data_IF_169544701955
#
_entry.id   IF_169544701955
#
_cell.length_a   1.000
_cell.length_b   1.000
_cell.length_c   1.000
_cell.angle_alpha   90.00
_cell.angle_beta   90.00
_cell.angle_gamma   90.00
#
_symmetry.space_group_name_H-M   'P 1'
#
loop_
_entity.id
_entity.type
_entity.pdbx_description
1 polymer ?
#
# COMPACT_ATOMS: atom_id res chain seq x y z
N UNK A 1 -27.28 -4.00 -30.30
CA UNK A 1 -27.77 -2.32 -30.84
C UNK A 1 -26.14 -1.68 -30.05
N UNK A 2 -24.92 -1.22 -30.80
CA UNK A 2 -24.29 -0.71 -30.17
C UNK A 2 -24.39 0.56 -29.48
N UNK A 3 -24.45 1.17 -27.82
CA UNK A 3 -25.04 2.47 -27.63
C UNK A 3 -23.94 3.42 -28.17
N UNK A 4 -25.15 4.36 -28.67
CA UNK A 4 -24.56 5.50 -29.05
C UNK A 4 -23.53 6.50 -28.87
N UNK A 5 -22.71 7.18 -28.59
CA UNK A 5 -21.33 7.27 -28.34
C UNK A 5 -21.74 8.70 -27.37
N UNK A 6 -22.67 9.05 -27.23
CA UNK A 6 -23.71 9.93 -26.26
C UNK A 6 -24.55 9.12 -25.32
N UNK A 7 -24.95 8.02 -25.41
CA UNK A 7 -25.53 7.23 -24.34
C UNK A 7 -24.57 6.62 -23.28
N UNK A 8 -23.34 6.57 -23.76
CA UNK A 8 -22.22 6.20 -22.72
C UNK A 8 -21.82 7.26 -21.85
N UNK A 9 -21.62 8.63 -22.52
CA UNK A 9 -21.74 9.86 -21.84
C UNK A 9 -22.32 10.18 -20.75
N UNK A 10 -23.91 10.26 -21.09
CA UNK A 10 -24.96 10.47 -20.19
C UNK A 10 -25.03 9.41 -18.57
N UNK A 11 -24.08 8.37 -19.39
CA UNK A 11 -24.29 7.35 -18.38
C UNK A 11 -23.43 7.23 -17.02
N UNK A 12 -22.00 7.85 -18.32
CA UNK A 12 -20.60 7.94 -17.43
C UNK A 12 -20.93 8.85 -16.04
N UNK A 13 -21.76 9.77 -16.91
CA UNK A 13 -21.87 11.38 -16.25
C UNK A 13 -22.78 11.46 -14.86
N UNK A 14 -23.63 10.12 -15.07
CA UNK A 14 -24.68 10.00 -14.08
C UNK A 14 -23.39 8.96 -13.30
N UNK A 15 -22.69 7.91 -13.14
CA UNK A 15 -21.81 7.14 -12.39
C UNK A 15 -21.07 8.29 -11.61
N UNK A 16 -20.92 9.09 -12.49
CA UNK A 16 -19.29 9.96 -11.99
C UNK A 16 -20.10 10.96 -10.64
N UNK A 17 -21.09 11.53 -10.91
CA UNK A 17 -21.50 12.33 -9.67
C UNK A 17 -22.10 11.69 -8.30
N UNK A 18 -22.74 10.34 -9.02
CA UNK A 18 -23.23 9.78 -7.89
C UNK A 18 -22.08 9.09 -6.85
N UNK A 19 -21.00 8.72 -7.43
CA UNK A 19 -19.55 8.08 -7.25
C UNK A 19 -19.06 9.85 -6.06
N UNK A 20 -18.86 10.53 -6.79
CA UNK A 20 -18.07 11.16 -6.24
C UNK A 20 -19.16 12.01 -4.90
N UNK A 21 -20.27 12.47 -5.46
CA UNK A 21 -21.30 12.57 -4.42
C UNK A 21 -21.52 11.77 -3.02
N UNK A 22 -21.62 10.46 -2.96
CA UNK A 22 -21.21 9.24 -2.40
C UNK A 22 -19.90 9.45 -1.21
N UNK A 23 -18.58 9.89 -2.09
CA UNK A 23 -17.31 9.95 -1.79
C UNK A 23 -17.14 11.11 -0.98
N UNK A 24 -17.58 12.32 -1.34
CA UNK A 24 -18.01 13.91 -0.50
C UNK A 24 -18.51 13.25 0.56
N UNK A 25 -19.94 12.81 0.79
CA UNK A 25 -20.82 12.67 1.53
C UNK A 25 -19.73 11.67 2.65
N UNK A 26 -18.72 10.40 2.53
CA UNK A 26 -18.65 9.82 3.37
C UNK A 26 -17.22 10.61 4.40
N UNK A 27 -16.86 10.90 3.23
CA UNK A 27 -15.34 12.17 3.93
C UNK A 27 -15.88 13.52 4.17
N UNK A 28 -16.90 13.94 3.75
CA UNK A 28 -16.91 15.69 4.82
C UNK A 28 -18.12 15.27 6.07
N UNK A 29 -18.98 14.27 5.78
CA UNK A 29 -19.86 13.86 7.06
C UNK A 29 -19.33 12.50 8.69
N UNK A 30 -18.39 11.56 7.53
CA UNK A 30 -18.10 10.82 7.60
C UNK A 30 -16.50 10.57 8.57
N UNK A 31 -15.61 11.40 7.42
CA UNK A 31 -14.08 10.96 8.28
C UNK A 31 -13.51 12.08 8.44
N UNK A 32 -13.91 13.26 8.03
CA UNK A 32 -13.55 14.37 8.74
C UNK A 32 -14.12 14.74 9.68
N UNK A 33 -15.44 14.70 10.49
CA UNK A 33 -15.42 15.28 11.74
C UNK A 33 -15.14 14.43 12.63
N UNK A 34 -14.31 13.32 12.40
CA UNK A 34 -14.49 12.20 13.67
C UNK A 34 -12.94 12.12 13.57
N UNK A 35 -12.50 11.54 12.42
CA UNK A 35 -10.63 11.76 12.42
C UNK A 35 -10.14 13.10 11.79
N UNK A 36 -10.91 13.91 10.68
CA UNK A 36 -9.96 15.00 10.58
C UNK A 36 -8.70 15.95 11.88
N UNK A 37 -10.27 16.53 12.57
CA UNK A 37 -9.45 17.45 13.92
C UNK A 37 -8.41 16.65 14.78
N UNK A 38 -8.92 15.37 15.23
CA UNK A 38 -8.09 14.71 15.82
C UNK A 38 -6.43 14.58 15.52
N UNK A 39 -6.68 14.11 13.98
CA UNK A 39 -5.43 13.73 13.15
C UNK A 39 -4.84 14.89 12.72
N UNK A 40 -5.10 16.36 12.90
CA UNK A 40 -4.64 17.57 12.80
C UNK A 40 -3.95 17.99 13.78
N UNK A 41 -4.57 17.91 15.33
CA UNK A 41 -4.14 18.01 16.84
C UNK A 41 -2.59 17.14 16.48
N UNK A 42 -2.85 15.94 16.31
CA UNK A 42 -1.74 15.26 16.82
C UNK A 42 -0.32 15.21 16.17
N UNK A 43 -0.84 15.52 14.55
CA UNK A 43 -0.01 15.83 14.12
C UNK A 43 0.87 17.22 14.34
N UNK A 44 0.63 18.48 14.60
CA UNK A 44 0.37 19.29 14.71
C UNK A 44 1.79 19.03 16.72
N UNK A 45 0.94 18.00 17.42
CA UNK A 45 1.64 17.67 18.62
C UNK A 45 3.07 16.68 17.88
N UNK A 46 3.43 16.55 16.90
CA UNK A 46 4.36 15.76 16.55
C UNK A 46 4.03 13.76 16.81
N UNK A 47 3.20 13.59 17.09
CA UNK A 47 2.60 12.12 17.64
C UNK A 47 1.56 11.27 16.23
N UNK A 48 1.25 12.19 14.77
CA UNK A 48 1.14 11.74 13.63
C UNK A 48 2.37 11.91 13.22
N UNK A 49 2.65 10.92 12.02
CA UNK A 49 4.13 11.81 10.73
C UNK A 49 3.18 12.31 10.08
N UNK A 50 3.59 13.41 9.42
CA UNK A 50 3.09 14.46 8.52
C UNK A 50 2.76 13.95 7.21
N UNK A 51 3.32 12.76 6.82
CA UNK A 51 2.87 12.06 5.55
C UNK A 51 1.58 11.55 5.88
N UNK A 52 0.94 11.37 6.66
CA UNK A 52 -0.59 10.53 6.99
C UNK A 52 -1.25 12.11 6.51
N UNK A 53 -0.68 12.97 7.05
CA UNK A 53 -1.78 14.43 6.88
C UNK A 53 -2.19 14.56 5.07
N UNK A 54 -0.74 14.41 4.89
CA UNK A 54 -0.49 14.87 3.01
C UNK A 54 -2.08 13.71 2.45
N UNK A 55 -1.94 12.78 2.81
CA UNK A 55 -2.98 11.77 2.28
C UNK A 55 -4.03 11.44 2.75
N UNK A 56 -4.13 12.67 3.58
CA UNK A 56 -5.51 12.72 4.49
C UNK A 56 -6.20 13.97 3.47
N UNK A 57 -6.15 14.99 3.65
CA UNK A 57 -6.33 16.32 2.98
C UNK A 57 -6.36 15.79 0.94
N UNK A 58 -5.27 14.84 0.69
CA UNK A 58 -5.51 14.33 -0.80
C UNK A 58 -6.76 13.69 -0.78
N UNK A 59 -7.16 12.92 0.14
CA UNK A 59 -8.48 12.16 0.51
C UNK A 59 -9.85 13.21 0.46
N UNK A 60 -9.28 14.18 0.88
CA UNK A 60 -10.76 14.97 1.01
C UNK A 60 -10.43 16.03 -0.44
N UNK A 61 -9.52 16.30 -1.00
CA UNK A 61 -9.27 17.52 -1.68
C UNK A 61 -9.28 17.32 -3.25
N UNK A 62 -8.56 15.66 -3.48
CA UNK A 62 -8.50 15.15 -4.63
C UNK A 62 -10.73 15.24 -5.43
N UNK A 63 -11.49 14.36 -4.39
CA UNK A 63 -12.75 14.13 -5.46
C UNK A 63 -13.19 15.62 -5.69
N UNK A 64 -12.92 16.48 -4.12
CA UNK A 64 -13.66 17.70 -4.26
C UNK A 64 -12.80 18.75 -5.41
N UNK A 65 -11.82 18.35 -5.68
CA UNK A 65 -10.93 19.33 -6.87
C UNK A 65 -11.78 18.84 -8.28
N UNK A 66 -11.37 17.54 -8.33
CA UNK A 66 -12.33 16.69 -9.73
C UNK A 66 -14.01 17.02 -10.10
N UNK A 67 -14.45 17.38 -8.54
CA UNK A 67 -16.00 17.51 -8.58
C UNK A 67 -16.13 19.10 -9.05
N UNK A 68 -15.30 19.89 -8.57
CA UNK A 68 -15.38 21.29 -8.79
C UNK A 68 -14.73 21.33 -10.47
N UNK A 69 -13.58 20.98 -10.64
CA UNK A 69 -13.75 20.64 -11.97
C UNK A 69 -14.48 20.58 -13.16
N UNK A 70 -15.12 19.23 -12.80
CA UNK A 70 -16.84 18.79 -13.50
C UNK A 70 -17.69 19.61 -13.78
N UNK A 71 -18.22 20.46 -12.59
CA UNK A 71 -18.70 21.27 -12.52
C UNK A 71 -18.39 22.93 -13.50
N UNK A 72 -16.96 23.16 -13.61
CA UNK A 72 -16.75 24.04 -14.36
C UNK A 72 -16.49 23.43 -16.31
N UNK A 73 -16.57 22.23 -16.43
CA UNK A 73 -16.43 21.68 -17.12
C UNK A 73 -16.69 21.92 -18.63
N UNK A 74 -17.56 22.77 -18.73
CA UNK A 74 -18.53 24.00 -19.93
C UNK A 74 -17.22 24.45 -20.53
N UNK A 75 -16.27 25.25 -19.84
CA UNK A 75 -14.88 25.42 -19.85
C UNK A 75 -13.88 24.92 -20.26
N UNK A 76 -13.92 23.85 -20.22
CA UNK A 76 -12.84 23.08 -20.53
C UNK A 76 -13.09 21.83 -21.62
N UNK A 77 -13.77 22.00 -22.85
CA UNK A 77 -14.75 20.92 -23.51
C UNK A 77 -14.17 19.83 -23.90
N UNK A 78 -12.96 19.81 -24.11
CA UNK A 78 -11.93 18.63 -24.78
C UNK A 78 -11.77 17.35 -23.59
N UNK A 79 -11.71 17.97 -22.52
CA UNK A 79 -11.63 17.06 -21.14
C UNK A 79 -12.73 16.27 -20.54
N UNK A 80 -13.10 15.02 -21.00
CA UNK A 80 -14.05 14.12 -20.66
C UNK A 80 -14.09 14.02 -18.85
N UNK A 81 -15.24 13.51 -18.90
CA UNK A 81 -15.53 13.63 -17.04
C UNK A 81 -14.82 12.06 -16.84
N UNK A 82 -14.74 11.27 -18.18
CA UNK A 82 -14.43 9.56 -17.99
C UNK A 82 -12.77 10.12 -17.65
N UNK A 83 -12.19 10.76 -18.70
CA UNK A 83 -10.76 10.87 -18.53
C UNK A 83 -10.40 11.89 -17.35
N UNK A 84 -11.13 12.50 -17.00
CA UNK A 84 -10.95 13.73 -15.39
C UNK A 84 -10.85 12.14 -14.45
N UNK A 85 -11.61 11.29 -14.37
CA UNK A 85 -12.13 10.21 -13.46
C UNK A 85 -11.16 9.34 -13.33
N UNK A 86 -11.03 8.70 -14.18
CA UNK A 86 -10.05 7.06 -14.25
C UNK A 86 -8.57 7.96 -14.68
N UNK A 87 -8.14 9.00 -15.26
CA UNK A 87 -6.88 9.68 -15.70
C UNK A 87 -6.04 10.72 -14.57
N UNK A 88 -6.69 10.83 -13.36
CA UNK A 88 -6.62 11.46 -11.93
C UNK A 88 -7.33 11.84 -11.13
N UNK A 89 -8.46 11.37 -10.89
CA UNK A 89 -8.83 11.25 -9.78
C UNK A 89 -9.00 9.79 -9.04
N UNK A 90 -9.52 8.77 -9.84
CA UNK A 90 -9.32 7.73 -9.51
C UNK A 90 -7.90 7.10 -8.88
N UNK A 91 -6.72 7.29 -9.93
CA UNK A 91 -5.10 6.99 -9.32
C UNK A 91 -4.76 7.73 -7.75
N UNK A 92 -5.25 8.91 -7.75
CA UNK A 92 -4.77 9.62 -6.56
C UNK A 92 -5.38 9.20 -5.29
N UNK A 93 -6.75 8.95 -5.44
CA UNK A 93 -7.89 7.74 -4.55
C UNK A 93 -6.95 7.04 -4.27
N UNK A 94 -7.06 6.29 -5.17
CA UNK A 94 -6.22 4.55 -4.79
C UNK A 94 -5.07 5.13 -3.66
N UNK A 95 -4.01 5.93 -4.22
CA UNK A 95 -2.56 5.99 -3.01
C UNK A 95 -3.17 6.72 -2.14
N UNK A 96 -4.59 7.33 -1.84
CA UNK A 96 -4.28 8.37 -0.49
C UNK A 96 -5.07 7.53 0.04
N UNK A 97 -6.29 6.29 -0.43
CA UNK A 97 -6.70 4.96 0.19
C UNK A 97 -5.57 4.02 0.90
N UNK A 98 -4.74 3.71 -0.27
CA UNK A 98 -3.89 2.74 0.19
C UNK A 98 -2.93 2.75 1.53
N UNK A 99 -2.31 4.21 1.18
CA UNK A 99 -1.43 4.96 1.91
C UNK A 99 -2.16 5.43 3.61
N UNK A 100 -3.14 5.56 3.84
CA UNK A 100 -3.80 6.18 4.53
C UNK A 100 -4.50 5.36 5.60
N UNK A 101 -4.94 4.17 4.78
CA UNK A 101 -6.13 3.02 5.64
C UNK A 101 -4.93 1.94 5.54
N UNK A 102 -4.74 1.17 4.62
CA UNK A 102 -3.55 0.00 4.21
C UNK A 102 -2.77 -0.05 4.64
N UNK A 103 -1.58 0.85 4.05
CA UNK A 103 0.13 0.95 4.41
C UNK A 103 0.36 1.79 5.63
N UNK A 104 0.86 1.01 6.72
CA UNK A 104 1.79 1.51 7.76
C UNK A 104 2.78 2.32 7.62
N UNK A 105 3.70 1.60 7.62
CA UNK A 105 5.60 2.01 7.15
C UNK A 105 5.57 1.32 5.91
N UNK A 106 6.21 2.18 4.93
CA UNK A 106 6.16 2.34 3.50
C UNK A 106 7.59 1.40 3.16
N UNK A 107 7.55 0.00 2.89
CA UNK A 107 8.65 -0.89 1.86
C UNK A 107 9.12 -0.06 0.62
N UNK A 108 10.02 -0.53 0.42
CA UNK A 108 10.65 0.13 -0.88
C UNK A 108 9.93 -0.04 -2.02
N UNK A 109 9.46 -1.92 -2.39
CA UNK A 109 8.50 -1.98 -3.05
C UNK A 109 7.36 -1.22 -2.97
N UNK A 110 6.58 -0.63 -2.13
CA UNK A 110 5.46 -0.12 -2.14
C UNK A 110 5.40 1.38 -2.45
N UNK A 111 6.48 1.89 -2.10
CA UNK A 111 6.96 3.29 -2.17
C UNK A 111 7.09 3.49 -3.76
N UNK A 112 7.61 2.29 -4.47
CA UNK A 112 7.81 2.56 -5.86
C UNK A 112 6.59 2.19 -6.11
N UNK A 113 5.53 1.51 -6.23
CA UNK A 113 3.99 1.52 -6.52
C UNK A 113 3.56 2.79 -6.83
N UNK A 114 3.46 3.69 -5.23
CA UNK A 114 2.85 4.54 -4.74
C UNK A 114 3.20 5.61 -5.81
N UNK A 115 4.83 5.92 -5.91
CA UNK A 115 5.32 7.05 -6.88
C UNK A 115 5.30 6.49 -8.03
N UNK A 116 5.52 5.52 -8.70
CA UNK A 116 4.59 5.15 -10.16
C UNK A 116 3.26 5.88 -10.50
N UNK A 117 2.71 5.52 -9.65
CA UNK A 117 1.47 6.20 -9.80
C UNK A 117 1.26 7.62 -9.81
N UNK A 118 2.09 8.36 -8.58
CA UNK A 118 1.87 9.71 -8.27
C UNK A 118 2.32 10.30 -10.26
N UNK A 119 3.50 9.60 -10.21
CA UNK A 119 4.42 10.57 -11.63
C UNK A 119 3.51 10.26 -12.71
N UNK A 120 2.91 8.92 -12.89
CA UNK A 120 2.21 8.84 -14.31
C UNK A 120 0.63 9.50 -14.05
N UNK A 121 0.11 9.74 -12.76
CA UNK A 121 -1.38 11.05 -13.16
C UNK A 121 -0.41 12.09 -13.42
N UNK A 122 0.44 12.56 -12.67
CA UNK A 122 0.95 14.26 -12.93
C UNK A 122 1.57 14.16 -14.74
N UNK A 123 1.47 13.21 -15.12
CA UNK A 123 2.37 13.21 -16.76
C UNK A 123 0.60 12.89 -17.18
N UNK A 124 -0.47 12.16 -17.34
CA UNK A 124 -1.36 12.08 -17.72
C UNK A 124 -2.39 13.90 -18.02
N UNK A 125 -2.20 14.09 -16.42
CA UNK A 125 -2.79 15.37 -15.87
C UNK A 125 -2.07 16.48 -16.99
N UNK A 126 -1.11 16.95 -17.15
CA UNK A 126 -0.10 17.69 -17.95
C UNK A 126 -0.46 17.02 -19.81
N UNK A 127 -0.66 15.78 -19.77
CA UNK A 127 -1.16 15.69 -21.36
C UNK A 127 -2.17 16.16 -21.68
N UNK A 128 -3.27 15.81 -20.70
CA UNK A 128 -4.78 16.29 -20.59
C UNK A 128 -4.56 17.99 -20.68
N UNK A 129 -3.87 18.25 -20.14
CA UNK A 129 -3.53 20.08 -20.08
C UNK A 129 -3.05 20.58 -21.54
N UNK A 130 -2.11 19.99 -21.97
CA UNK A 130 -1.08 20.49 -22.84
C UNK A 130 -2.00 19.88 -24.10
N UNK A 131 -2.60 18.83 -24.18
CA UNK A 131 -3.76 18.80 -25.59
C UNK A 131 -4.53 19.67 -25.46
N UNK A 132 -5.25 20.15 -24.60
CA UNK A 132 -6.13 21.58 -24.81
C UNK A 132 -5.60 22.40 -25.49
N UNK A 133 -3.96 23.03 -25.49
CA UNK A 133 -3.67 24.20 -25.59
C UNK A 133 -3.20 24.24 -27.04
N UNK A 134 -2.48 22.94 -27.00
CA UNK A 134 -2.11 22.37 -28.83
C UNK A 134 -2.21 21.20 -28.60
N UNK A 135 -2.35 20.61 -29.56
CA UNK A 135 -3.02 19.14 -29.75
C UNK A 135 -0.97 18.64 -30.22
N UNK A 136 -0.53 18.99 -30.86
CA UNK A 136 0.98 18.95 -30.87
C UNK A 136 1.97 18.69 -29.71
N UNK A 137 1.45 19.54 -28.85
CA UNK A 137 2.32 19.41 -27.59
C UNK A 137 2.89 18.24 -26.86
N UNK A 138 2.25 17.18 -27.30
CA UNK A 138 2.67 15.62 -26.46
C UNK A 138 4.01 15.75 -27.11
N UNK A 139 4.70 14.71 -25.73
CA UNK A 139 6.13 14.36 -25.53
C UNK A 139 6.41 13.41 -25.25
N UNK A 140 7.62 12.76 -25.63
CA UNK A 140 8.03 11.27 -24.65
C UNK A 140 7.64 11.37 -23.14
N UNK A 141 7.82 12.05 -22.21
CA UNK A 141 7.19 12.09 -21.26
C UNK A 141 5.97 11.79 -20.79
N UNK A 142 5.18 12.09 -21.53
CA UNK A 142 3.69 11.51 -21.40
C UNK A 142 3.35 10.12 -22.00
N UNK A 143 4.08 9.92 -22.85
CA UNK A 143 4.07 8.37 -23.41
C UNK A 143 5.13 7.14 -22.21
N UNK A 144 5.99 8.22 -21.64
CA UNK A 144 6.21 6.82 -20.30
C UNK A 144 5.03 7.10 -19.08
N UNK A 145 4.83 8.17 -18.53
CA UNK A 145 3.90 8.20 -17.47
C UNK A 145 2.40 7.79 -18.05
N UNK A 146 2.44 7.49 -19.55
CA UNK A 146 0.78 6.54 -19.73
C UNK A 146 1.16 5.11 -19.85
N UNK A 147 2.82 4.41 -20.07
CA UNK A 147 3.01 3.06 -20.34
C UNK A 147 2.83 2.53 -18.74
N UNK A 148 3.57 3.81 -18.00
CA UNK A 148 3.37 2.95 -16.04
C UNK A 148 2.11 3.12 -15.76
N UNK A 149 1.58 3.88 -16.19
CA UNK A 149 0.25 3.97 -15.50
C UNK A 149 -0.49 2.88 -16.07
N UNK A 150 -0.16 2.39 -17.33
CA UNK A 150 -1.29 1.28 -18.14
C UNK A 150 -0.40 -0.24 -17.42
N UNK A 151 0.86 -0.06 -16.94
CA UNK A 151 1.51 -1.05 -15.96
C UNK A 151 0.74 -1.54 -14.88
N UNK A 152 0.67 -0.12 -13.81
CA UNK A 152 -0.23 0.03 -12.81
C UNK A 152 -1.50 -0.77 -13.27
N UNK A 153 -2.18 -0.45 -13.91
CA UNK A 153 -3.92 0.05 -14.10
C UNK A 153 -3.76 -1.84 -14.73
N UNK A 154 -3.32 -2.65 -15.37
CA UNK A 154 -2.83 -4.34 -15.35
C UNK A 154 -2.99 -4.47 -14.75
N UNK A 155 -1.67 -4.13 -13.80
CA UNK A 155 -1.73 -4.63 -12.29
C UNK A 155 -2.63 -4.79 -11.27
N UNK A 156 -2.88 -3.68 -10.81
CA UNK A 156 -4.61 -3.21 -10.23
C UNK A 156 -5.53 -4.12 -10.51
N UNK A 157 -5.58 -4.16 -11.94
CA UNK A 157 -7.39 -5.13 -12.40
C UNK A 157 -6.89 -6.76 -12.74
N UNK A 158 -5.69 -7.10 -12.52
CA UNK A 158 -4.80 -8.63 -11.91
C UNK A 158 -5.29 -8.75 -10.81
N UNK A 159 -5.15 -7.77 -9.54
CA UNK A 159 -5.19 -7.83 -8.43
C UNK A 159 -7.30 -8.57 -7.92
N UNK A 160 -7.68 -7.15 -8.88
CA UNK A 160 -9.51 -7.00 -8.62
C UNK A 160 -9.82 -8.40 -9.12
N UNK A 161 -9.29 -9.04 -10.11
CA UNK A 161 -9.47 -10.23 -11.10
C UNK A 161 -10.10 -11.54 -9.72
N UNK A 162 -9.00 -11.91 -9.00
CA UNK A 162 -9.24 -12.28 -7.93
C UNK A 162 -10.85 -12.68 -6.68
N UNK A 163 -10.97 -11.60 -7.25
CA UNK A 163 -11.82 -11.05 -6.16
C UNK A 163 -13.42 -10.91 -6.81
N UNK A 164 -13.43 -11.27 -8.14
CA UNK A 164 -14.64 -11.11 -9.33
C UNK A 164 -15.41 -12.49 -9.43
N UNK A 165 -14.26 -13.61 -9.35
CA UNK A 165 -15.49 -14.60 -9.21
C UNK A 165 -15.70 -15.17 -8.19
N UNK A 166 -15.20 -14.86 -6.96
CA UNK A 166 -16.05 -15.29 -5.41
C UNK A 166 -16.92 -14.47 -5.44
N UNK A 167 -17.47 -12.94 -5.33
CA UNK A 167 -17.81 -11.87 -5.37
C UNK A 167 -19.15 -11.85 -6.65
N UNK A 168 -19.23 -12.53 -7.86
CA UNK A 168 -20.51 -12.70 -8.69
C UNK A 168 -21.09 -13.83 -7.80
N UNK A 169 -20.93 -14.91 -7.24
CA UNK A 169 -21.65 -15.74 -6.64
C UNK A 169 -22.75 -15.09 -5.22
N UNK A 170 -21.72 -14.13 -4.52
CA UNK A 170 -22.37 -13.66 -3.48
C UNK A 170 -23.38 -12.25 -3.68
N UNK A 171 -23.22 -11.92 -4.35
CA UNK A 171 -23.65 -10.72 -4.96
C UNK A 171 -25.22 -11.08 -5.54
N UNK A 172 -25.01 -12.45 -6.27
CA UNK A 172 -26.36 -12.60 -6.71
C UNK A 172 -27.39 -13.01 -5.41
N UNK A 173 -26.96 -12.99 -4.35
CA UNK A 173 -27.88 -13.47 -3.31
C UNK A 173 -28.25 -11.92 -2.60
N UNK A 174 -27.24 -11.01 -2.51
CA UNK A 174 -27.71 -9.81 -2.13
C UNK A 174 -28.31 -8.79 -3.05
N UNK A 175 -28.30 -9.28 -4.01
CA UNK A 175 -29.68 -8.02 -5.18
C UNK A 175 -30.85 -8.86 -4.98
N UNK A 176 -31.26 -10.05 -4.41
CA UNK A 176 -32.57 -10.81 -4.09
C UNK A 176 -32.91 -10.35 -3.04
N UNK A 177 -31.94 -9.33 -2.40
CA UNK A 177 -32.53 -9.15 -0.78
C UNK A 177 -33.06 -7.41 -0.86
N UNK A 178 -33.82 -7.09 -1.62
CA UNK A 178 -35.19 -6.58 -1.50
C UNK A 178 -35.25 -5.10 -0.68
N UNK A 179 -34.56 -4.59 -0.85
CA UNK A 179 -34.50 -3.24 0.20
C UNK A 179 -33.99 -1.57 -0.72
N UNK A 180 -35.15 -0.88 -1.93
CA UNK A 180 -35.18 0.27 -1.96
C UNK A 180 -34.17 1.25 -2.43
N UNK A 181 -34.55 2.44 -3.45
CA UNK A 181 -33.58 3.43 -4.02
C UNK A 181 -32.82 3.64 -3.44
N UNK A 182 -32.46 3.84 -1.87
CA UNK A 182 -31.58 4.41 -0.93
C UNK A 182 -30.43 3.62 -0.97
N UNK A 183 -30.18 2.59 -1.34
CA UNK A 183 -29.22 1.64 -1.44
C UNK A 183 -28.62 1.95 -3.19
N UNK A 184 -29.64 1.96 -4.14
CA UNK A 184 -28.80 2.52 -5.07
C UNK A 184 -27.12 3.57 -5.62
N UNK A 185 -27.38 4.44 -4.84
CA UNK A 185 -26.25 4.95 -4.66
C UNK A 185 -24.94 4.26 -4.23
N UNK A 186 -25.30 3.67 -2.54
CA UNK A 186 -24.10 2.89 -2.46
C UNK A 186 -23.66 1.60 -3.17
N UNK A 187 -24.53 0.99 -4.41
CA UNK A 187 -24.46 -0.11 -5.10
C UNK A 187 -23.81 0.67 -6.19
N UNK A 188 -24.01 1.92 -7.06
CA UNK A 188 -23.11 2.67 -7.59
C UNK A 188 -21.71 2.71 -7.35
N UNK A 189 -21.57 3.29 -5.85
CA UNK A 189 -20.53 3.72 -5.15
C UNK A 189 -19.50 2.95 -5.19
N UNK A 190 -20.14 1.15 -4.65
CA UNK A 190 -19.39 -0.15 -4.41
C UNK A 190 -19.03 -0.26 -5.84
N UNK A 191 -20.17 -0.37 -6.59
CA UNK A 191 -19.16 -1.12 -7.81
C UNK A 191 -18.25 0.18 -8.46
N UNK A 192 -18.23 1.16 -8.43
CA UNK A 192 -17.38 2.14 -8.49
C UNK A 192 -16.09 1.36 -8.19
N UNK A 193 -15.54 1.38 -7.18
CA UNK A 193 -14.67 0.69 -6.51
C UNK A 193 -13.84 -0.09 -7.00
N UNK A 194 -15.35 -1.47 -7.17
CA UNK A 194 -15.00 -2.49 -7.86
C UNK A 194 -13.84 -2.73 -9.21
N UNK A 195 -14.72 -1.42 -10.55
CA UNK A 195 -14.45 -1.25 -11.57
C UNK A 195 -13.14 -0.09 -11.69
N UNK A 196 -13.35 0.46 -10.75
CA UNK A 196 -11.89 1.69 -10.98
C UNK A 196 -10.44 0.74 -12.12
N UNK A 197 -9.83 -0.11 -11.83
CA UNK A 197 -8.88 -0.69 -12.56
C UNK A 197 -9.03 -0.94 -13.76
N UNK A 198 -10.26 -1.46 -14.11
CA UNK A 198 -10.69 -1.92 -15.63
C UNK A 198 -11.12 -0.53 -16.44
N UNK A 199 -11.94 0.68 -15.83
CA UNK A 199 -12.11 2.13 -16.42
C UNK A 199 -10.79 2.49 -16.80
N UNK A 200 -9.27 2.52 -15.40
CA UNK A 200 -8.30 3.11 -15.73
C UNK A 200 -7.08 2.14 -16.93
N UNK A 201 -7.20 0.78 -16.98
CA UNK A 201 -6.82 0.21 -18.47
C UNK A 201 -7.29 0.83 -19.83
N UNK A 202 -9.12 0.80 -19.81
CA UNK A 202 -9.16 1.77 -20.58
C UNK A 202 -9.39 2.73 -21.20
N UNK A 203 -8.79 3.36 -20.07
CA UNK A 203 -8.17 4.98 -20.25
C UNK A 203 -7.08 5.06 -20.83
N UNK A 204 -6.02 4.11 -20.07
CA UNK A 204 -4.48 4.32 -20.43
C UNK A 204 -4.47 3.66 -21.36
N UNK A 205 -5.00 2.62 -21.80
CA UNK A 205 -4.79 2.31 -23.46
C UNK A 205 -5.21 3.05 -24.39
N UNK A 206 -6.01 3.78 -24.35
CA UNK A 206 -6.54 4.68 -25.20
C UNK A 206 -5.55 5.75 -25.26
N UNK A 207 -5.00 6.55 -24.44
CA UNK A 207 -4.50 7.94 -24.02
C UNK A 207 -2.77 7.38 -24.82
N UNK A 208 -2.45 6.06 -24.35
CA UNK A 208 -1.07 5.51 -24.87
C UNK A 208 -1.53 5.49 -26.48
N UNK A 209 -2.30 4.72 -26.97
CA UNK A 209 -2.27 4.50 -28.33
C UNK A 209 -2.70 5.58 -29.02
N UNK A 210 -3.20 6.52 -28.50
CA UNK A 210 -2.93 8.04 -29.11
C UNK A 210 -1.71 8.81 -29.16
N UNK A 211 -1.36 8.72 -28.09
CA UNK A 211 -0.11 9.65 -27.95
C UNK A 211 1.55 8.69 -28.96
N UNK A 212 1.05 7.76 -28.66
CA UNK A 212 1.91 6.74 -29.51
C UNK A 212 1.52 7.04 -31.18
N UNK A 213 0.43 6.93 -31.80
CA UNK A 213 0.55 7.78 -33.39
C UNK A 213 1.20 8.79 -33.25
N UNK A 214 0.66 9.86 -32.46
CA UNK A 214 1.33 11.30 -32.63
C UNK A 214 2.86 11.22 -32.67
N UNK A 215 3.51 10.71 -31.38
CA UNK A 215 4.46 10.63 -31.84
C UNK A 215 5.48 9.98 -32.75
N UNK A 216 5.06 8.65 -33.11
CA UNK A 216 5.19 8.07 -34.33
C UNK A 216 5.19 8.88 -35.58
N UNK A 217 4.65 9.53 -35.87
CA UNK A 217 4.74 10.75 -37.18
C UNK A 217 5.81 11.69 -36.67
N UNK A 218 6.00 11.91 -35.92
CA UNK A 218 7.02 13.01 -35.55
C UNK A 218 8.46 11.96 -35.56
N UNK A 219 8.70 10.96 -34.61
CA UNK A 219 9.61 10.60 -34.81
C UNK A 219 10.24 9.10 -35.11
N UNK A 220 9.04 8.76 -35.99
CA UNK A 220 9.26 7.40 -35.97
C UNK A 220 8.58 6.46 -35.49
N UNK A 221 8.35 5.29 -36.43
CA UNK A 221 6.60 4.60 -34.88
C UNK A 221 7.54 3.25 -34.28
N UNK A 222 8.97 3.09 -35.21
CA UNK A 222 9.93 2.07 -34.48
C UNK A 222 10.17 2.59 -32.96
N UNK A 223 11.24 3.76 -33.29
CA UNK A 223 11.60 4.66 -32.28
C UNK A 223 11.16 4.82 -30.87
N UNK A 224 9.77 5.05 -31.02
CA UNK A 224 9.14 5.03 -29.98
C UNK A 224 8.06 3.79 -29.72
N UNK A 225 8.03 2.76 -30.17
CA UNK A 225 7.68 1.59 -29.73
C UNK A 225 8.91 0.87 -29.14
N UNK A 226 9.58 0.90 -29.50
CA UNK A 226 11.16 0.92 -28.53
C UNK A 226 11.22 1.23 -27.27
N UNK A 227 11.46 2.91 -26.69
CA UNK A 227 11.26 3.23 -25.85
C UNK A 227 10.32 2.94 -24.85
N UNK A 228 8.87 2.81 -25.44
CA UNK A 228 8.07 2.02 -25.00
C UNK A 228 8.06 1.42 -24.37
N UNK A 229 8.60 0.23 -24.90
CA UNK A 229 9.08 -1.11 -23.93
C UNK A 229 10.42 -1.21 -23.62
N UNK A 230 11.28 -0.11 -23.79
CA UNK A 230 12.57 -0.22 -22.59
C UNK A 230 12.13 1.10 -21.42
N UNK A 231 10.91 1.55 -21.54
CA UNK A 231 10.06 1.80 -20.46
C UNK A 231 9.68 0.69 -19.13
N UNK A 232 8.38 -0.01 -20.59
CA UNK A 232 7.96 -0.98 -19.57
C UNK A 232 8.41 -1.90 -18.99
N UNK A 233 9.49 -2.48 -19.85
CA UNK A 233 10.91 -3.65 -19.54
C UNK A 233 11.44 -3.28 -18.15
N UNK A 234 12.18 -1.79 -18.07
CA UNK A 234 12.83 -0.83 -16.94
C UNK A 234 11.90 -1.14 -15.86
N UNK A 235 10.70 -0.87 -15.68
CA UNK A 235 9.61 -0.50 -14.84
C UNK A 235 9.34 -2.14 -13.91
N UNK A 236 9.17 -3.00 -14.80
CA UNK A 236 9.09 -4.29 -14.68
C UNK A 236 10.34 -5.01 -13.89
N UNK A 237 11.34 -4.67 -14.62
CA UNK A 237 12.23 -5.21 -13.83
C UNK A 237 13.03 -4.71 -12.98
N UNK A 238 12.54 -3.24 -12.39
CA UNK A 238 12.61 -2.72 -11.19
C UNK A 238 12.00 -3.38 -10.24
N UNK A 239 10.47 -3.69 -10.78
CA UNK A 239 9.12 -3.87 -9.94
C UNK A 239 10.24 -5.42 -8.90
N UNK A 240 10.44 -6.53 -10.17
CA UNK A 240 10.87 -7.98 -9.56
C UNK A 240 11.93 -7.75 -8.93
N UNK A 241 12.95 -6.86 -8.33
CA UNK A 241 14.01 -6.38 -7.90
C UNK A 241 13.67 -6.46 -7.04
N UNK A 242 12.74 -5.46 -6.61
CA UNK A 242 12.25 -4.78 -5.00
C UNK A 242 11.44 -5.65 -4.51
N UNK A 243 10.73 -6.68 -5.04
CA UNK A 243 9.89 -7.92 -4.39
C UNK A 243 10.49 -8.37 -3.66
N UNK A 244 11.83 -8.89 -3.51
CA UNK A 244 12.75 -9.63 -2.77
C UNK A 244 12.95 -9.31 -1.65
N UNK A 245 12.13 -9.59 -0.42
CA UNK A 245 12.42 -8.72 0.67
C UNK A 245 13.99 -8.94 1.24
N UNK A 246 14.21 -9.03 2.41
CA UNK A 246 15.52 -8.44 2.49
C UNK A 246 16.06 -9.43 3.62
N UNK A 247 14.48 -9.84 4.44
CA UNK A 247 15.01 -10.79 5.30
C UNK A 247 15.25 -12.56 4.73
N UNK A 248 15.07 -12.61 3.90
CA UNK A 248 14.97 -13.81 3.24
C UNK A 248 16.64 -13.97 3.05
N UNK A 249 17.20 -12.69 2.74
CA UNK A 249 18.81 -12.90 2.28
C UNK A 249 19.70 -12.86 3.68
N UNK A 250 18.67 -12.62 4.52
CA UNK A 250 20.11 -12.62 6.12
C UNK A 250 19.42 -13.94 6.80
N UNK A 251 18.11 -14.47 6.60
CA UNK A 251 18.32 -15.60 7.13
C UNK A 251 18.70 -16.74 6.50
N UNK A 252 18.91 -16.51 5.03
CA UNK A 252 20.12 -17.06 4.29
C UNK A 252 21.37 -17.34 5.03
N UNK A 253 21.64 -15.72 4.81
CA UNK A 253 23.46 -15.38 5.88
C UNK A 253 23.69 -15.57 6.71
N UNK A 254 22.72 -16.33 7.69
CA UNK A 254 22.49 -16.41 9.11
C UNK A 254 22.64 -18.12 9.60
N UNK A 255 21.98 -18.71 8.31
CA UNK A 255 21.29 -20.08 8.80
C UNK A 255 22.70 -21.14 8.85
N UNK A 256 24.09 -20.85 8.70
CA UNK A 256 24.80 -21.65 8.90
C UNK A 256 25.61 -20.68 9.38
N UNK A 257 26.16 -20.96 11.03
CA UNK A 257 27.17 -20.45 11.97
C UNK A 257 28.74 -20.57 11.19
N UNK A 258 29.08 -19.71 11.10
CA UNK A 258 30.77 -19.26 10.44
C UNK A 258 31.69 -20.15 10.88
N UNK A 259 32.50 -21.19 10.27
CA UNK A 259 33.27 -22.33 10.92
C UNK A 259 34.31 -21.26 10.60
N UNK A 260 35.26 -20.75 9.87
CA UNK A 260 36.12 -20.03 9.42
C UNK A 260 36.24 -18.79 9.70
N UNK A 261 37.33 -18.23 10.34
CA UNK A 261 37.47 -16.47 10.70
C UNK A 261 37.05 -15.81 9.20
N UNK A 262 37.57 -16.54 7.67
CA UNK A 262 37.63 -15.91 6.63
C UNK A 262 35.71 -15.72 6.29
N UNK A 263 35.09 -16.66 7.06
CA UNK A 263 33.60 -16.71 6.63
C UNK A 263 33.03 -15.55 7.89
N UNK A 264 33.55 -15.52 8.94
CA UNK A 264 33.06 -14.31 9.77
C UNK A 264 33.22 -13.14 9.07
N UNK A 265 34.38 -13.07 8.73
CA UNK A 265 34.33 -11.46 7.99
C UNK A 265 34.23 -11.45 6.68
N UNK A 266 33.89 -12.09 5.90
CA UNK A 266 33.01 -11.85 5.03
C UNK A 266 31.12 -11.65 5.60
N UNK A 267 30.50 -12.14 6.69
CA UNK A 267 29.49 -11.83 7.67
C UNK A 267 29.59 -10.41 7.43
N UNK A 268 30.60 -9.95 8.51
CA UNK A 268 30.59 -8.68 8.72
C UNK A 268 30.62 -7.44 7.57
N UNK A 269 31.34 -7.74 6.69
CA UNK A 269 31.45 -7.06 5.24
C UNK A 269 29.54 -7.23 4.58
N UNK A 270 29.51 -7.92 5.13
CA UNK A 270 27.41 -8.11 4.67
C UNK A 270 26.68 -7.42 6.26
N UNK A 271 27.53 -7.15 7.49
CA UNK A 271 26.48 -6.69 8.39
C UNK A 271 25.59 -5.86 8.13
N UNK A 272 25.02 -4.65 7.40
CA UNK A 272 23.99 -3.88 7.24
C UNK A 272 22.89 -4.33 6.01
N UNK A 273 23.09 -5.10 5.50
CA UNK A 273 22.25 -6.54 4.74
C UNK A 273 21.92 -7.14 5.99
N UNK A 274 22.13 -7.67 6.42
CA UNK A 274 22.03 -8.45 7.48
C UNK A 274 21.03 -7.57 8.72
N UNK A 275 21.30 -6.72 9.13
CA UNK A 275 20.66 -5.86 10.13
C UNK A 275 19.53 -5.20 9.70
N UNK A 276 19.42 -4.87 8.15
CA UNK A 276 18.39 -4.52 7.44
C UNK A 276 17.10 -5.75 7.37
N UNK A 277 18.01 -6.54 7.05
CA UNK A 277 16.56 -8.15 6.55
C UNK A 277 16.28 -8.75 7.91
N UNK A 278 16.81 -8.94 9.22
CA UNK A 278 16.58 -9.20 10.19
C UNK A 278 15.53 -7.97 11.11
N UNK A 279 16.03 -6.19 10.78
CA UNK A 279 15.22 -5.69 11.13
C UNK A 279 13.86 -5.36 10.61
N UNK A 280 13.69 -5.29 9.11
CA UNK A 280 12.35 -6.00 8.40
C UNK A 280 11.90 -6.98 9.08
N UNK A 281 12.26 -8.33 9.20
CA UNK A 281 11.43 -9.33 10.08
C UNK A 281 10.86 -9.14 11.16
N UNK A 282 11.74 -8.66 11.96
CA UNK A 282 11.17 -7.85 13.36
C UNK A 282 10.15 -6.97 13.18
N UNK A 283 9.83 -5.78 12.44
CA UNK A 283 8.66 -4.99 12.62
C UNK A 283 7.99 -5.45 11.55
N UNK A 284 8.14 -6.65 10.97
CA UNK A 284 6.86 -7.70 10.35
C UNK A 284 5.39 -7.36 10.57
N UNK A 285 4.92 -7.10 11.35
CA UNK A 285 3.28 -6.74 11.99
C UNK A 285 2.90 -5.59 11.42
N UNK A 286 4.31 -4.40 12.12
CA UNK A 286 3.62 -3.19 11.86
C UNK A 286 4.20 -2.70 10.21
N UNK A 287 4.54 -2.75 9.50
CA UNK A 287 5.65 -2.96 7.94
C UNK A 287 4.09 -3.89 6.66
N UNK A 288 3.78 -4.81 7.22
CA UNK A 288 3.12 -5.74 6.35
C UNK A 288 1.68 -5.69 6.77
N UNK A 289 0.73 -4.96 5.94
CA UNK A 289 -0.85 -5.40 6.48
C UNK A 289 -1.15 -6.81 6.41
N UNK A 290 -0.64 -8.05 5.74
CA UNK A 290 -1.09 -9.04 5.58
C UNK A 290 0.19 -10.26 6.41
N UNK A 291 0.11 -11.10 7.05
CA UNK A 291 0.72 -11.82 7.87
C UNK A 291 0.45 -13.87 7.25
N UNK A 292 0.98 -14.59 7.04
CA UNK A 292 0.42 -15.41 7.05
C UNK A 292 -0.74 -15.68 6.07
N UNK A 293 -1.51 -15.35 4.85
CA UNK A 293 -2.78 -14.74 4.34
C UNK A 293 -2.46 -16.85 3.38
N UNK A 294 -3.79 -17.33 4.07
CA UNK A 294 -4.16 -17.92 3.19
C UNK A 294 -5.70 -17.92 2.80
N UNK A 295 -6.65 -16.78 2.83
CA UNK A 295 -7.22 -16.00 2.53
C UNK A 295 -8.03 -16.48 1.31
N UNK A 296 -7.13 -16.09 0.35
CA UNK A 296 -7.89 -16.44 -1.03
C UNK A 296 -7.80 -18.11 -1.67
N UNK A 297 -7.11 -18.74 -0.58
CA UNK A 297 -7.46 -20.42 -0.85
C UNK A 297 -8.60 -20.48 -0.25
N UNK A 298 -8.78 -20.29 0.78
CA UNK A 298 -10.49 -20.39 1.55
C UNK A 298 -11.78 -20.10 0.91
N UNK A 299 -11.50 -18.60 0.03
CA UNK A 299 -12.03 -17.95 -0.32
C UNK A 299 -12.61 -19.11 -2.04
N UNK A 300 -12.10 -19.37 -1.99
CA UNK A 300 -11.74 -20.38 -3.56
C UNK A 300 -12.24 -21.36 -3.21
N UNK A 301 -12.09 -22.09 -2.20
CA UNK A 301 -12.37 -23.45 -1.56
C UNK A 301 -14.09 -23.22 -1.23
N UNK A 302 -14.42 -22.76 -0.38
CA UNK A 302 -15.35 -22.35 0.29
C UNK A 302 -16.81 -22.02 -0.78
N UNK A 303 -16.10 -20.73 -1.46
CA UNK A 303 -17.23 -20.25 -2.32
C UNK A 303 -17.41 -20.88 -3.72
N UNK A 304 -16.05 -20.89 -4.09
CA UNK A 304 -16.18 -21.71 -5.52
C UNK A 304 -15.91 -23.62 -5.64
N UNK A 305 -15.91 -23.91 -4.65
CA UNK A 305 -15.49 -25.67 -4.34
C UNK A 305 -14.76 -25.63 -5.24
N UNK A 306 -13.10 -25.18 -5.25
CA UNK A 306 -12.10 -25.89 -6.13
C UNK A 306 -11.32 -26.85 -4.90
N UNK A 307 -11.05 -27.69 -5.74
CA UNK A 307 -10.17 -28.46 -5.61
C UNK A 307 -9.15 -28.25 -4.72
N UNK A 308 -8.03 -28.41 -3.48
CA UNK A 308 -7.41 -28.46 -2.66
C UNK A 308 -6.26 -27.02 -3.07
N UNK A 309 -5.50 -28.15 -4.49
CA UNK A 309 -4.48 -27.92 -5.33
C UNK A 309 -4.67 -26.64 -6.07
N UNK A 310 -6.15 -26.56 -6.79
CA UNK A 310 -6.32 -25.51 -7.46
C UNK A 310 -6.34 -24.35 -7.01
N UNK A 311 -7.19 -24.61 -5.30
CA UNK A 311 -7.04 -23.35 -4.86
C UNK A 311 -5.91 -22.59 -4.25
N UNK A 312 -4.79 -23.11 -4.32
CA UNK A 312 -3.27 -23.36 -3.77
C UNK A 312 -2.56 -22.27 -4.82
N UNK A 313 -2.89 -22.90 -6.14
CA UNK A 313 -2.55 -22.17 -7.00
C UNK A 313 -2.82 -20.79 -7.34
N UNK A 314 -3.93 -20.21 -6.82
CA UNK A 314 -4.64 -19.16 -7.06
C UNK A 314 -4.16 -18.47 -5.69
N UNK A 315 -3.76 -18.79 -4.41
CA UNK A 315 -3.20 -18.55 -3.63
C UNK A 315 -1.70 -17.92 -3.88
N UNK A 316 -1.06 -18.77 -4.24
CA UNK A 316 0.73 -18.70 -4.49
C UNK A 316 0.46 -17.42 -5.45
N UNK A 317 -0.27 -17.58 -6.69
CA UNK A 317 -0.01 -16.40 -7.54
C UNK A 317 -0.85 -14.86 -6.79
N UNK A 318 -1.69 -15.31 -6.37
CA UNK A 318 -1.84 -14.20 -5.30
C UNK A 318 -1.13 -13.58 -4.47
N UNK A 319 -0.27 -14.22 -3.84
CA UNK A 319 0.99 -13.66 -2.58
C UNK A 319 1.95 -13.59 -3.66
N UNK A 320 1.96 -14.02 -4.68
CA UNK A 320 3.06 -13.26 -5.74
C UNK A 320 2.94 -11.79 -5.97
N UNK A 321 1.83 -11.74 -6.34
CA UNK A 321 1.06 -10.38 -6.30
C UNK A 321 1.31 -9.50 -5.91
N UNK A 322 1.05 -9.72 -4.65
CA UNK A 322 0.26 -8.91 -3.06
C UNK A 322 2.12 -8.91 -2.55
N UNK A 323 3.54 -9.18 -2.69
CA UNK A 323 4.65 -9.47 -2.40
C UNK A 323 4.87 -8.25 -1.69
N UNK A 324 4.61 -7.04 -2.56
CA UNK A 324 5.01 -5.55 -1.81
C UNK A 324 3.98 -5.49 -1.17
N UNK A 325 3.09 -5.95 -0.35
CA UNK A 325 2.62 -5.44 0.98
C UNK A 325 2.10 -6.71 1.96
N UNK A 326 2.81 -8.08 1.14
CA UNK A 326 2.76 -9.03 2.47
C UNK A 326 4.06 -9.34 2.46
N UNK A 327 4.03 -9.78 3.97
CA UNK A 327 5.25 -10.27 4.32
C UNK A 327 5.63 -11.88 3.86
N UNK A 328 6.89 -11.75 3.61
CA UNK A 328 6.80 -13.62 2.80
C UNK A 328 7.96 -14.05 4.04
N UNK A 329 6.88 -14.52 5.13
CA UNK A 329 7.42 -15.46 6.58
C UNK A 329 6.33 -15.62 6.99
N UNK A 330 6.83 -16.67 8.94
CA UNK A 330 5.81 -16.55 9.28
C UNK A 330 6.14 -15.15 10.78
N UNK A 331 5.07 -15.52 11.40
CA UNK A 331 4.56 -14.72 12.77
C UNK A 331 6.22 -14.91 13.49
N UNK A 332 6.94 -16.24 13.98
CA UNK A 332 7.70 -16.78 14.46
C UNK A 332 9.08 -15.77 13.75
N UNK A 333 9.07 -15.18 13.22
CA UNK A 333 9.84 -14.43 11.83
C UNK A 333 10.44 -13.77 13.28
N UNK A 334 9.72 -12.85 13.49
CA UNK A 334 10.15 -11.85 14.74
C UNK A 334 10.80 -11.83 15.96
N UNK A 335 10.37 -13.14 16.92
CA UNK A 335 11.31 -13.59 17.70
C UNK A 335 12.67 -14.09 17.10
N UNK A 336 12.42 -15.00 16.24
CA UNK A 336 13.97 -15.50 15.48
C UNK A 336 14.65 -14.38 15.09
N UNK A 337 13.86 -13.35 14.33
CA UNK A 337 15.44 -12.21 14.07
C UNK A 337 15.70 -11.29 15.37
N UNK A 338 14.72 -11.33 16.30
CA UNK A 338 15.43 -10.87 17.46
C UNK A 338 16.66 -11.49 18.26
N UNK A 339 16.78 -12.98 18.07
CA UNK A 339 17.51 -13.77 18.82
C UNK A 339 18.24 -13.60 17.42
N UNK A 340 18.42 -13.63 16.35
CA UNK A 340 19.42 -14.02 15.54
C UNK A 340 20.68 -12.20 15.73
N UNK A 341 19.64 -11.53 15.64
CA UNK A 341 20.55 -9.60 15.48
C UNK A 341 21.07 -9.85 16.93
N UNK A 342 20.29 -10.49 18.23
CA UNK A 342 21.31 -10.20 19.46
C UNK A 342 22.79 -11.26 19.58
N UNK A 343 22.64 -12.31 18.81
CA UNK A 343 23.51 -13.59 18.11
C UNK A 343 24.66 -12.59 17.72
N UNK A 344 24.38 -11.98 16.46
CA UNK A 344 25.24 -11.44 15.43
C UNK A 344 25.82 -9.81 15.98
N UNK A 345 24.78 -9.05 16.50
CA UNK A 345 25.43 -7.70 17.18
C UNK A 345 25.90 -7.51 18.38
N UNK A 346 25.81 -8.78 19.00
CA UNK A 346 26.15 -8.79 20.92
C UNK A 346 25.31 -7.79 21.53
N UNK A 347 24.16 -6.92 21.16
CA UNK A 347 22.88 -6.43 21.05
C UNK A 347 21.84 -6.73 21.47
N UNK A 348 20.47 -6.36 21.77
CA UNK A 348 18.79 -6.36 21.62
C UNK A 348 18.73 -5.60 20.91
N UNK A 349 17.82 -6.38 19.50
CA UNK A 349 17.69 -5.70 18.68
C UNK A 349 16.63 -4.10 19.09
N UNK A 350 15.59 -4.16 20.05
CA UNK A 350 15.10 -3.21 20.71
C UNK A 350 15.93 -2.05 21.29
N UNK A 351 17.32 -2.23 21.30
CA UNK A 351 18.42 -1.46 22.26
C UNK A 351 18.96 -0.34 20.70
N UNK A 352 19.30 -1.33 19.70
CA UNK A 352 20.03 -0.68 18.97
C UNK A 352 19.28 0.21 18.27
N UNK A 353 17.82 -0.61 17.70
CA UNK A 353 16.87 -0.10 16.62
C UNK A 353 15.77 0.50 17.12
N UNK A 354 16.05 1.22 18.70
CA UNK A 354 14.67 2.06 19.04
C UNK A 354 14.27 3.00 17.64
N UNK A 355 14.75 4.02 17.24
CA UNK A 355 14.06 4.94 16.67
C UNK A 355 13.61 4.68 15.28
N UNK A 356 13.78 3.50 14.50
CA UNK A 356 13.32 3.08 13.40
C UNK A 356 12.05 2.03 14.08
N UNK A 357 12.09 1.11 15.69
CA UNK A 357 11.24 0.75 15.93
C UNK A 357 10.17 1.54 15.98
N UNK A 358 10.13 3.02 16.77
CA UNK A 358 9.42 3.79 16.80
C UNK A 358 8.88 4.28 15.72
N UNK A 359 9.62 4.98 15.25
CA UNK A 359 9.02 5.07 13.78
C UNK A 359 7.97 4.38 13.19
N UNK A 360 8.40 3.23 13.17
CA UNK A 360 7.12 2.14 12.53
C UNK A 360 6.13 2.15 13.08
N UNK A 361 6.03 1.89 14.40
CA UNK A 361 4.64 1.94 15.48
C UNK A 361 3.65 3.16 15.41
N UNK A 362 4.58 4.50 15.22
CA UNK A 362 4.18 5.65 14.97
C UNK A 362 3.65 5.67 13.13
N UNK A 363 3.49 4.72 12.85
CA UNK A 363 3.49 4.88 11.01
C UNK A 363 2.33 4.30 10.91
N UNK A 364 0.73 4.85 11.79
CA UNK A 364 -0.26 4.10 11.73
C UNK A 364 -1.49 5.22 11.82
N UNK A 365 -2.77 5.36 11.56
CA UNK A 365 -3.62 6.26 11.33
C UNK A 365 -4.18 5.54 13.27
N UNK A 366 -3.94 4.47 13.56
CA UNK A 366 -4.42 3.84 14.35
C UNK A 366 -3.31 3.77 16.30
N UNK A 367 -4.46 5.12 16.60
CA UNK A 367 -3.33 5.70 17.94
C UNK A 367 -3.19 4.89 18.83
N UNK A 368 -4.08 4.22 19.11
CA UNK A 368 -4.67 3.15 20.12
C UNK A 368 -3.57 2.12 20.13
N UNK A 369 -3.38 1.59 18.63
CA UNK A 369 -2.45 0.37 18.31
C UNK A 369 -1.09 0.74 18.51
N UNK A 370 -0.68 2.39 18.09
CA UNK A 370 0.77 3.05 17.99
C UNK A 370 1.13 2.75 19.65
N UNK A 371 0.21 3.72 20.49
CA UNK A 371 0.40 3.84 21.92
C UNK A 371 0.89 2.59 22.39
N UNK A 372 -0.40 1.97 22.35
CA UNK A 372 -0.37 0.10 23.34
C UNK A 372 1.42 -0.70 22.76
N UNK A 373 1.39 -0.27 21.63
CA UNK A 373 3.01 -0.39 21.28
C UNK A 373 4.38 -0.09 21.61
N UNK A 374 4.13 1.16 21.67
CA UNK A 374 5.32 1.99 22.51
C UNK A 374 4.64 1.93 24.13
N UNK A 375 4.00 1.55 24.64
CA UNK A 375 4.10 1.33 25.96
C UNK A 375 4.45 -0.26 26.48
N UNK A 376 3.97 -0.74 25.25
CA UNK A 376 4.84 -2.51 25.84
C UNK A 376 6.07 -2.31 25.01
N UNK A 377 7.21 -1.78 24.57
CA UNK A 377 7.97 -1.24 24.29
C UNK A 377 8.67 -0.83 25.37
N UNK A 378 8.13 0.44 26.60
CA UNK A 378 8.48 0.75 27.39
C UNK A 378 8.32 0.45 28.41
N UNK A 379 7.33 -0.83 28.33
CA UNK A 379 6.82 -1.29 29.92
C UNK A 379 8.44 -2.36 30.24
N UNK A 380 8.89 -3.13 28.83
CA UNK A 380 10.45 -3.35 29.33
C UNK A 380 11.33 -2.69 29.54
N UNK A 381 10.81 -1.56 30.37
CA UNK A 381 12.27 -0.83 31.23
C UNK A 381 11.33 -0.08 31.87
N UNK A 382 11.30 -1.05 32.96
CA UNK A 382 10.79 -0.18 34.36
C UNK A 382 12.17 -0.06 35.13
N UNK A 383 12.32 1.02 35.63
CA UNK A 383 13.48 1.55 36.54
C UNK A 383 13.59 0.94 37.78
N UNK A 384 14.21 0.04 37.92
CA UNK A 384 14.74 -0.35 39.34
C UNK A 384 14.88 0.69 40.52
N UNK A 385 14.59 0.98 40.85
CA UNK A 385 14.76 2.03 41.93
C UNK A 385 15.54 1.38 43.32
N UNK A 386 15.45 0.71 43.46
CA UNK A 386 15.81 -0.37 44.51
C UNK A 386 15.79 -1.75 44.53
N UNK A 387 16.91 -2.53 44.71
CA UNK A 387 16.67 -4.25 44.74
C UNK A 387 17.29 -4.04 46.23
N UNK A 388 16.95 -4.66 47.18
CA UNK A 388 17.34 -5.13 48.56
C UNK A 388 17.10 -6.57 48.17
N UNK A 389 18.78 -7.03 48.70
CA UNK A 389 18.30 -8.99 49.09
C UNK A 389 18.80 -9.00 50.39
N UNK A 390 18.04 -9.55 50.83
CA UNK A 390 18.56 -10.07 52.27
C UNK A 390 18.05 -11.53 52.64
N UNK A 391 19.80 -11.63 52.72
CA UNK A 391 20.37 -13.44 52.92
C UNK A 391 20.06 -13.69 54.71
N UNK A 392 19.20 -14.59 55.24
CA UNK A 392 19.10 -15.20 56.43
C UNK A 392 19.62 -16.68 56.51
N UNK A 393 20.89 -16.79 56.55
CA UNK A 393 21.89 -18.16 56.73
C UNK A 393 21.40 -18.42 57.82
N UNK A 394 21.25 -20.36 57.77
CA UNK A 394 20.72 -21.15 58.84
C UNK A 394 21.68 -22.36 58.60
N UNK A 395 22.99 -22.38 58.82
CA UNK A 395 24.30 -23.13 58.56
C UNK A 395 24.54 -23.12 57.22
N UNK A 396 23.92 -24.50 56.44
CA UNK A 396 24.08 -25.38 55.58
C UNK A 396 23.31 -24.82 54.08
N UNK A 397 22.21 -24.28 54.68
CA UNK A 397 20.84 -23.12 53.88
C UNK A 397 20.96 -22.26 54.17
N UNK A 398 20.56 -21.25 53.30
CA UNK A 398 19.92 -19.86 53.58
C UNK A 398 18.73 -19.28 53.04
N UNK A 399 17.83 -18.26 53.50
CA UNK A 399 16.47 -17.68 53.10
C UNK A 399 17.08 -16.87 52.65
N UNK A 400 17.16 -16.33 51.47
CA UNK A 400 16.69 -15.29 49.74
C UNK A 400 15.51 -14.42 49.61
N UNK A 401 15.30 -13.44 50.44
CA UNK A 401 14.21 -12.79 50.03
C UNK A 401 15.12 -11.65 49.11
N UNK A 402 14.10 -11.32 47.87
CA UNK A 402 14.32 -10.05 47.35
C UNK A 402 13.33 -9.33 46.85
N UNK A 403 13.85 -7.88 47.57
CA UNK A 403 12.31 -7.05 47.22
C UNK A 403 12.80 -6.20 46.59
N UNK A 404 11.86 -6.23 45.29
CA UNK A 404 12.08 -5.30 44.24
C UNK A 404 11.16 -3.52 43.90
N UNK A 405 11.69 -2.46 44.36
CA UNK A 405 11.21 -1.56 44.15
C UNK A 405 11.39 -1.15 42.38
N UNK A 406 10.12 -0.70 41.75
CA UNK A 406 9.99 -0.35 40.74
C UNK A 406 9.05 0.91 40.33
N UNK A 407 9.86 1.70 39.55
CA UNK A 407 9.01 3.03 39.06
C UNK A 407 8.59 3.05 37.93
N UNK A 408 7.75 3.35 37.46
CA UNK A 408 7.25 3.58 36.03
C UNK A 408 6.99 4.94 35.82
N UNK A 409 8.02 5.60 35.05
CA UNK A 409 8.13 6.95 34.99
C UNK A 409 6.58 7.69 33.42
N UNK A 410 6.02 8.56 34.67
CA UNK A 410 4.74 8.71 33.91
C UNK A 410 4.58 9.46 32.94
#
# INVERSE_FOLDING_TARGET
MQPSNNDFKQIFAVFFWVFNGMLLLIVYVGVLPFMGFSLLGDAIAGQVPLNFLVTFFGLVSVPTTCSLLATKAKRWQEITLFQLFYGIEAPLLIVCIARFFWLRDLTVASTFLLLTIVFGTIATAHWLLSRRDNPMAVNLWHLAGQTLMLAIAVYLTALAAFYVLPSLTVVGLLIMLFYTVILIPVAIFALGLFTLPFGMVRMYLRSRSETLKQLGTRYGEWRVRAFTDVIFAGWLLTFLLLQQQPQVVAFRLLSNPPQTDAQRQALLQKSNTIRTGLLNAYLSPYRYPRLENTAMRDLYQHTLHFPPIAAQIVQDWFNFLTAPFTYQGTAADVDKAAQLYAQFFDAPILRKENPAIQKALQSTFDRSGAKAGLDNINQKRVWLEQQNITVKPHGDWADVEISELSHTPL
#
